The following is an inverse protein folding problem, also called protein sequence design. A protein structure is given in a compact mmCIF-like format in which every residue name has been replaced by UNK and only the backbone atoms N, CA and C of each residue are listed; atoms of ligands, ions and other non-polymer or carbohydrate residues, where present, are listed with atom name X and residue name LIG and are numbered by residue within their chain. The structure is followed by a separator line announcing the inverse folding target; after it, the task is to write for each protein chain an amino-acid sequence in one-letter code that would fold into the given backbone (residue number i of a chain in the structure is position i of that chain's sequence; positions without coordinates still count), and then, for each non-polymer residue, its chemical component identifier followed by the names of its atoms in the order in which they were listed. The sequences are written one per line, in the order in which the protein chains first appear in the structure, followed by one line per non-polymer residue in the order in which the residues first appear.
data_IF_779697708671
#
_entry.id   IF_779697708671
#
_cell.length_a   1.000
_cell.length_b   1.000
_cell.length_c   1.000
_cell.angle_alpha   90.00
_cell.angle_beta   90.00
_cell.angle_gamma   90.00
#
_symmetry.space_group_name_H-M   'P 1'
#
loop_
_entity.id
_entity.type
_entity.pdbx_description
1 polymer ?
#
# COMPACT_ATOMS: atom_id res chain seq x y z
N UNK A 1 -22.94 -3.39 -12.88
CA UNK A 1 -21.65 -4.37 -13.66
C UNK A 1 -20.60 -3.97 -12.77
N UNK A 2 -19.57 -4.94 -12.38
CA UNK A 2 -18.26 -4.97 -11.84
C UNK A 2 -17.36 -4.91 -12.74
N UNK A 3 -16.48 -3.70 -12.86
CA UNK A 3 -15.64 -3.90 -14.06
C UNK A 3 -14.17 -5.03 -13.78
N UNK A 4 -13.62 -4.97 -12.80
CA UNK A 4 -12.87 -5.75 -12.37
C UNK A 4 -12.58 -5.69 -10.96
N UNK A 5 -12.28 -7.11 -10.37
CA UNK A 5 -11.88 -7.62 -8.99
C UNK A 5 -10.27 -8.02 -9.18
N UNK A 6 -9.81 -7.47 -8.14
CA UNK A 6 -8.44 -7.10 -7.80
C UNK A 6 -7.60 -8.05 -6.58
N UNK A 7 -7.27 -9.11 -6.50
CA UNK A 7 -7.22 -9.27 -5.41
C UNK A 7 -5.86 -8.97 -5.07
N UNK A 8 -5.70 -8.69 -3.23
CA UNK A 8 -4.12 -8.41 -2.39
C UNK A 8 -3.33 -9.22 -2.72
N UNK A 9 -2.02 -8.40 -3.23
CA UNK A 9 -0.71 -9.43 -2.66
C UNK A 9 -0.06 -9.24 -1.84
N UNK A 10 0.76 -10.27 -1.16
CA UNK A 10 1.78 -9.59 0.07
C UNK A 10 2.80 -8.95 -0.56
N UNK A 11 3.04 -8.16 0.31
CA UNK A 11 4.12 -7.39 -0.11
C UNK A 11 5.18 -6.69 1.19
N UNK A 12 5.65 -6.91 1.63
CA UNK A 12 6.82 -6.43 2.62
C UNK A 12 7.34 -4.86 2.35
N UNK A 13 6.71 -4.49 3.41
CA UNK A 13 7.41 -2.96 3.72
C UNK A 13 8.48 -2.51 4.28
N UNK A 14 9.35 -3.55 4.68
CA UNK A 14 10.45 -3.57 5.29
C UNK A 14 10.80 -4.20 7.06
N UNK A 15 11.57 -5.08 7.30
CA UNK A 15 11.53 -5.27 8.69
C UNK A 15 11.10 -6.33 8.72
N UNK A 16 10.52 -7.45 7.77
CA UNK A 16 9.46 -8.78 7.92
C UNK A 16 7.87 -8.27 8.01
N UNK A 17 7.85 -6.96 7.60
CA UNK A 17 6.49 -6.67 8.10
C UNK A 17 5.51 -6.14 6.61
N UNK A 18 4.84 -7.70 6.53
CA UNK A 18 3.43 -7.53 5.22
C UNK A 18 2.61 -6.89 4.97
N UNK A 19 1.78 -6.27 3.95
CA UNK A 19 0.76 -6.14 3.68
C UNK A 19 -0.19 -6.34 2.76
N UNK A 20 -0.89 -6.66 2.29
CA UNK A 20 -2.14 -6.91 1.46
C UNK A 20 -1.85 -5.56 0.32
N UNK A 21 -1.28 -5.23 -0.70
CA UNK A 21 -1.22 -4.59 -1.43
C UNK A 21 -1.82 -4.68 -2.80
N UNK A 22 -2.99 -3.52 -3.08
CA UNK A 22 -4.03 -3.57 -3.93
C UNK A 22 -3.72 -2.75 -5.04
N UNK A 23 -3.25 -1.47 -5.00
CA UNK A 23 -2.82 -0.67 -5.96
C UNK A 23 -1.50 -0.64 -5.57
N UNK A 24 -0.43 0.42 -6.37
CA UNK A 24 -0.66 -0.14 -7.83
C UNK A 24 -1.02 -1.80 -8.60
N UNK A 25 -1.72 -1.87 -9.13
CA UNK A 25 -1.74 -3.28 -10.02
C UNK A 25 -1.61 -2.92 -11.53
N UNK A 26 -0.87 -4.19 -11.91
CA UNK A 26 0.06 -3.85 -13.67
C UNK A 26 -1.56 -3.75 -14.47
N UNK A 27 -2.89 -3.74 -14.40
CA UNK A 27 -3.75 -3.52 -15.34
C UNK A 27 -4.44 -2.11 -14.89
N UNK A 28 -4.69 -1.88 -13.55
CA UNK A 28 -5.28 -0.69 -13.08
C UNK A 28 -4.13 -0.07 -12.06
N UNK A 29 -3.28 0.84 -12.34
CA UNK A 29 -2.73 1.78 -11.99
C UNK A 29 -3.07 2.67 -10.42
N UNK A 30 -4.01 3.19 -11.22
CA UNK A 30 -4.79 4.40 -10.17
C UNK A 30 -6.08 4.05 -10.23
N UNK A 31 -7.01 4.39 -9.15
CA UNK A 31 -8.89 4.21 -9.34
C UNK A 31 -9.25 6.06 -9.02
N UNK A 32 -9.49 7.05 -10.09
CA UNK A 32 -9.71 8.57 -10.06
C UNK A 32 -8.40 8.49 -8.95
N UNK A 33 -8.12 9.53 -8.06
CA UNK A 33 -7.13 10.08 -7.38
C UNK A 33 -6.45 9.06 -6.63
N UNK A 34 -6.87 7.72 -6.07
CA UNK A 34 -6.19 6.86 -5.58
C UNK A 34 -5.28 6.17 -6.43
N UNK A 35 -3.65 6.21 -5.97
CA UNK A 35 -2.80 5.79 -6.38
C UNK A 35 -2.18 4.41 -5.73
N UNK A 36 -2.50 4.37 -4.33
CA UNK A 36 -1.70 3.23 -3.37
C UNK A 36 -2.45 2.64 -2.54
N UNK A 37 -3.13 1.38 -2.51
CA UNK A 37 -3.87 1.19 -1.11
C UNK A 37 -3.20 -0.16 -1.32
N UNK A 38 -2.62 -0.34 0.51
CA UNK A 38 -2.51 -1.13 1.23
C UNK A 38 -3.04 -1.60 2.18
N UNK A 39 -3.70 -2.78 2.51
CA UNK A 39 -4.34 -3.59 3.31
C UNK A 39 -3.44 -4.15 4.88
N UNK A 40 -3.89 -3.30 5.70
CA UNK A 40 -2.49 -3.68 7.31
C UNK A 40 -3.96 -4.54 7.83
N UNK A 41 -3.20 -6.20 7.75
CA UNK A 41 -3.89 -7.50 9.17
C UNK A 41 -5.03 -7.83 8.26
N UNK A 42 -5.87 -8.40 9.58
CA UNK A 42 -5.90 -8.07 10.35
C UNK A 42 -4.61 -8.71 11.45
N UNK A 43 -3.82 -8.40 12.41
CA UNK A 43 -3.28 -8.04 12.99
C UNK A 43 -2.81 -8.03 14.85
N UNK A 44 -2.73 -8.95 15.51
CA UNK A 44 -2.76 -8.26 16.82
C UNK A 44 -1.80 -7.27 17.10
N UNK A 45 -1.25 -6.69 17.71
CA UNK A 45 -0.01 -5.60 17.66
C UNK A 45 -0.13 -6.03 19.19
N UNK A 46 1.09 -6.71 20.22
CA UNK A 46 1.08 -6.63 21.34
C UNK A 46 1.64 -5.07 22.57
N UNK A 47 1.76 -5.10 23.34
CA UNK A 47 2.21 -4.10 24.03
C UNK A 47 3.25 -3.45 23.75
N UNK A 48 3.52 -2.20 23.32
CA UNK A 48 4.60 -1.93 22.53
C UNK A 48 4.66 -2.84 20.98
N UNK A 49 4.89 -1.11 20.02
CA UNK A 49 5.20 -1.50 18.80
C UNK A 49 6.60 -2.30 18.78
N UNK A 50 6.77 -3.30 17.85
CA UNK A 50 7.93 -4.12 17.14
C UNK A 50 8.64 -2.83 16.47
N UNK A 51 9.27 -2.61 16.29
CA UNK A 51 10.43 -1.71 16.12
C UNK A 51 10.49 -2.34 14.43
N UNK A 52 10.60 -3.56 14.22
CA UNK A 52 10.08 -3.90 12.74
C UNK A 52 9.02 -3.30 12.03
N UNK A 53 7.90 -3.11 13.15
CA UNK A 53 6.67 -2.00 12.10
C UNK A 53 7.41 -0.61 12.20
N UNK A 54 8.55 -0.04 12.21
CA UNK A 54 8.47 1.25 12.01
C UNK A 54 8.87 1.51 10.94
N UNK A 55 8.09 2.78 10.33
CA UNK A 55 8.47 3.30 8.86
C UNK A 55 9.76 3.84 9.02
N UNK A 56 11.08 2.87 8.77
CA UNK A 56 12.17 3.29 8.38
C UNK A 56 12.19 4.87 7.25
N UNK A 57 13.59 5.57 7.95
CA UNK A 57 13.77 6.73 6.84
C UNK A 57 13.13 6.91 5.27
N UNK A 58 12.40 7.33 4.91
CA UNK A 58 12.26 7.16 3.23
C UNK A 58 11.83 9.06 2.96
N UNK A 59 12.35 8.90 1.53
CA UNK A 59 12.11 10.82 0.87
C UNK A 59 10.69 11.04 1.47
N UNK A 60 10.44 12.07 2.06
CA UNK A 60 9.24 12.91 2.16
C UNK A 60 7.88 12.45 0.77
N UNK A 61 7.04 12.34 1.26
CA UNK A 61 5.98 12.06 -0.16
C UNK A 61 5.98 13.11 -0.72
N UNK A 62 5.76 13.10 -2.21
CA UNK A 62 5.58 14.34 -3.28
C UNK A 62 4.78 13.99 -3.78
N UNK A 63 3.48 14.86 -4.25
CA UNK A 63 2.10 14.51 -4.82
C UNK A 63 2.86 14.55 -6.38
N UNK A 64 1.87 13.33 -6.89
CA UNK A 64 1.92 12.96 -8.58
C UNK A 64 0.85 13.91 -8.95
N UNK A 65 1.36 14.54 -9.97
CA UNK A 65 0.70 15.40 -10.88
C UNK A 65 -0.03 15.17 -11.64
N UNK A 66 -1.47 15.30 -11.77
CA UNK A 66 -2.29 14.34 -12.87
C UNK A 66 -1.25 14.60 -14.35
N UNK A 67 -1.09 13.95 -15.43
CA UNK A 67 -0.53 14.21 -16.36
C UNK A 67 -1.74 15.24 -17.28
N UNK A 68 -1.46 16.36 -17.39
CA UNK A 68 -2.24 17.19 -18.18
C UNK A 68 -2.82 16.56 -19.52
N UNK A 69 -4.48 17.39 -19.72
CA UNK A 69 -4.52 16.74 -21.21
C UNK A 69 -3.24 16.41 -22.31
#
# INVERSE_FOLDING_TARGET
MIEQIIDKRAHDLGGGFEVGRVLPFRARRMIGPYIFFDHMGPVDLGAGIPRELDVRPHPPHKNRRLAGP
#
